data_IF_171211323339
#
_entry.id   IF_171211323339
#
_cell.length_a   1.000
_cell.length_b   1.000
_cell.length_c   1.000
_cell.angle_alpha   90.00
_cell.angle_beta   90.00
_cell.angle_gamma   90.00
#
_symmetry.space_group_name_H-M   'P 1'
#
loop_
_entity.id
_entity.type
_entity.pdbx_description
1 polymer ?
#
# COMPACT_ATOMS: atom_id res chain seq x y z
N UNK A 1 14.64 -2.71 11.97
CA UNK A 1 15.83 -2.17 11.18
C UNK A 1 15.72 -0.43 11.72
N UNK A 2 16.51 0.30 12.23
CA UNK A 2 16.52 1.50 12.15
C UNK A 2 16.57 2.41 11.22
N UNK A 3 16.03 3.39 11.30
CA UNK A 3 16.20 4.31 10.11
C UNK A 3 17.62 4.71 9.48
N UNK A 4 18.46 4.83 10.45
CA UNK A 4 19.59 5.48 9.36
C UNK A 4 20.24 4.29 8.36
N UNK A 5 19.43 3.11 8.60
CA UNK A 5 20.52 1.86 8.05
C UNK A 5 19.02 1.88 6.85
N UNK A 6 17.91 2.40 6.82
CA UNK A 6 16.97 1.97 5.61
C UNK A 6 17.08 3.02 5.06
N UNK A 7 17.69 4.27 5.40
CA UNK A 7 18.44 5.74 4.59
C UNK A 7 19.32 5.00 3.65
N UNK A 8 20.32 4.37 3.92
CA UNK A 8 21.60 3.62 3.26
C UNK A 8 20.47 3.08 2.38
N UNK A 9 19.40 2.40 2.53
CA UNK A 9 19.03 1.24 1.07
C UNK A 9 18.41 2.05 0.21
N UNK A 10 17.65 3.06 0.29
CA UNK A 10 17.01 4.44 -0.76
C UNK A 10 17.69 4.11 -1.60
N UNK A 11 19.27 4.64 -2.21
CA UNK A 11 19.48 4.41 -3.44
C UNK A 11 19.37 3.32 -4.15
N UNK A 12 19.60 2.01 -3.50
CA UNK A 12 19.07 0.68 -3.90
C UNK A 12 18.18 0.58 -4.39
N UNK A 13 17.10 0.99 -3.21
CA UNK A 13 15.28 0.55 -3.78
C UNK A 13 15.08 1.47 -5.23
N UNK A 14 15.33 2.80 -4.95
CA UNK A 14 15.25 3.70 -5.91
C UNK A 14 15.97 3.06 -7.51
N UNK A 15 16.76 2.55 -7.54
CA UNK A 15 17.86 1.66 -8.40
C UNK A 15 17.02 0.56 -9.08
N UNK A 16 16.07 -0.05 -7.87
CA UNK A 16 15.93 -2.10 -8.20
C UNK A 16 15.05 -1.91 -9.22
N UNK A 17 15.17 -3.12 -10.51
CA UNK A 17 14.24 -3.36 -10.88
C UNK A 17 12.92 -4.24 -10.42
N UNK A 18 11.85 -3.97 -10.38
CA UNK A 18 10.79 -4.70 -9.76
C UNK A 18 10.16 -5.92 -10.44
N UNK A 19 9.90 -6.61 -9.44
CA UNK A 19 9.39 -8.08 -10.09
C UNK A 19 7.88 -7.94 -10.88
N UNK A 20 7.61 -6.72 -10.38
CA UNK A 20 6.28 -6.35 -10.67
C UNK A 20 4.81 -6.93 -10.34
N UNK A 21 4.12 -7.53 -11.33
CA UNK A 21 2.38 -7.59 -11.07
C UNK A 21 3.24 -10.00 -10.59
N UNK A 22 4.34 -9.79 -11.14
CA UNK A 22 4.43 -11.55 -10.03
C UNK A 22 4.58 -11.53 -8.88
N UNK A 23 5.53 -10.21 -8.52
CA UNK A 23 5.72 -9.95 -6.36
C UNK A 23 4.03 -10.00 -6.02
N UNK A 24 2.84 -8.79 -6.44
CA UNK A 24 1.59 -8.80 -6.33
C UNK A 24 1.03 -9.76 -6.40
N UNK A 25 0.97 -11.07 -7.44
CA UNK A 25 0.47 -11.97 -7.41
C UNK A 25 0.58 -12.98 -6.38
N UNK A 26 1.70 -12.94 -5.72
CA UNK A 26 1.62 -13.63 -4.86
C UNK A 26 0.58 -13.62 -3.37
N UNK A 27 0.02 -12.20 -3.18
CA UNK A 27 -0.64 -12.52 -2.15
C UNK A 27 -2.05 -11.81 -2.99
N UNK A 28 -2.61 -12.98 -3.90
CA UNK A 28 -3.56 -12.53 -4.66
C UNK A 28 -4.35 -14.29 -4.25
N UNK A 29 -5.86 -14.31 -4.46
CA UNK A 29 -6.12 -15.47 -4.48
C UNK A 29 -6.27 -16.34 -5.74
N UNK A 30 -6.12 -17.30 -6.26
CA UNK A 30 -6.08 -18.00 -7.38
C UNK A 30 -7.59 -17.25 -8.40
N UNK A 31 -8.57 -17.64 -7.84
CA UNK A 31 -9.98 -16.61 -8.32
C UNK A 31 -9.54 -15.21 -8.96
N UNK A 32 -8.90 -14.81 -8.29
CA UNK A 32 -8.54 -12.94 -9.02
C UNK A 32 -7.63 -13.08 -9.89
N UNK A 33 -6.91 -14.04 -9.91
CA UNK A 33 -5.31 -14.25 -10.65
C UNK A 33 -6.42 -14.63 -12.15
N UNK A 34 -6.78 -15.28 -12.30
CA UNK A 34 -7.76 -16.03 -13.10
C UNK A 34 -8.76 -15.02 -13.64
N UNK A 35 -9.72 -14.22 -12.90
CA UNK A 35 -10.53 -13.24 -12.98
C UNK A 35 -9.36 -11.91 -13.83
N UNK A 36 -8.49 -11.80 -13.85
CA UNK A 36 -6.97 -10.81 -14.31
C UNK A 36 -6.62 -11.49 -15.75
N UNK A 37 -6.67 -12.62 -15.98
CA UNK A 37 -6.09 -13.12 -17.08
C UNK A 37 -7.43 -13.36 -18.04
N UNK A 38 -8.21 -13.63 -17.83
CA UNK A 38 -9.59 -13.91 -18.33
C UNK A 38 -10.21 -12.42 -19.01
N UNK A 39 -9.75 -11.12 -18.09
CA UNK A 39 -10.59 -10.41 -18.17
C UNK A 39 -9.62 -9.74 -19.92
N UNK A 40 -11.01 -9.20 -20.61
CA UNK A 40 -10.25 -8.46 -21.89
C UNK A 40 -10.71 -6.73 -21.19
N UNK A 41 -9.54 -5.99 -20.67
CA UNK A 41 -9.43 -5.02 -19.91
C UNK A 41 -9.56 -4.11 -20.99
N UNK A 42 -11.23 -3.65 -21.72
CA UNK A 42 -11.41 -2.58 -22.39
C UNK A 42 -12.23 -2.10 -21.00
N UNK A 43 -12.33 -1.49 -20.23
CA UNK A 43 -12.54 -1.07 -18.86
C UNK A 43 -13.04 0.48 -19.82
N UNK A 44 -14.67 0.51 -19.80
CA UNK A 44 -15.23 1.59 -20.52
C UNK A 44 -14.39 3.08 -19.38
N UNK A 45 -13.26 3.22 -19.26
CA UNK A 45 -12.73 4.46 -18.72
C UNK A 45 -12.55 3.90 -16.82
N UNK A 46 -11.68 3.13 -17.21
CA UNK A 46 -11.01 2.92 -15.67
C UNK A 46 -10.65 4.42 -15.04
N UNK A 47 -10.80 4.86 -13.16
CA UNK A 47 -10.70 5.89 -12.69
C UNK A 47 -8.80 5.41 -12.58
N UNK A 48 -8.65 6.41 -12.43
CA UNK A 48 -7.05 6.44 -11.46
C UNK A 48 -7.27 6.60 -10.17
N UNK A 49 -6.42 6.01 -9.28
CA UNK A 49 -5.60 6.47 -8.07
C UNK A 49 -4.50 6.27 -7.91
N UNK A 50 -3.74 7.44 -6.67
CA UNK A 50 -2.36 7.24 -6.06
C UNK A 50 -2.30 6.93 -4.95
N UNK A 51 -1.83 6.29 -4.11
CA UNK A 51 -1.20 5.83 -2.97
C UNK A 51 0.33 5.72 -2.60
N UNK A 52 0.39 6.13 -1.65
CA UNK A 52 1.81 6.40 -0.89
C UNK A 52 2.07 5.31 0.49
N UNK A 53 2.91 4.32 0.23
CA UNK A 53 4.11 3.52 1.46
C UNK A 53 4.89 4.18 2.08
N UNK A 54 4.63 5.21 2.95
CA UNK A 54 5.09 6.45 3.77
C UNK A 54 5.83 5.44 4.55
N UNK A 55 7.37 5.43 4.86
CA UNK A 55 8.16 5.19 5.76
C UNK A 55 8.75 6.31 6.43
N UNK A 56 9.05 5.98 7.92
CA UNK A 56 9.44 7.28 8.77
C UNK A 56 10.33 6.42 10.34
N UNK A 57 11.08 7.37 11.11
CA UNK A 57 11.69 6.59 11.95
C UNK A 57 10.56 7.20 13.30
N UNK A 58 9.91 5.84 13.52
CA UNK A 58 9.45 6.32 15.20
C UNK A 58 10.60 6.82 16.44
N UNK A 59 9.51 7.31 17.73
CA UNK A 59 10.46 7.85 18.50
C UNK A 59 11.75 6.90 19.30
N UNK A 60 11.81 6.07 18.68
CA UNK A 60 13.01 4.80 19.05
C UNK A 60 14.14 5.08 18.04
N UNK A 61 13.77 5.31 16.91
CA UNK A 61 14.44 5.80 15.83
C UNK A 61 14.46 4.60 14.67
N UNK A 62 13.79 3.25 14.78
CA UNK A 62 13.05 2.67 13.97
C UNK A 62 11.97 2.49 13.13
N UNK A 63 12.70 2.18 11.69
CA UNK A 63 11.85 2.41 10.07
C UNK A 63 10.26 1.93 10.82
N UNK A 64 9.08 2.44 10.55
CA UNK A 64 7.61 2.42 10.60
C UNK A 64 7.53 2.62 9.27
N UNK A 65 6.12 1.70 8.85
CA UNK A 65 5.53 2.15 7.46
C UNK A 65 3.80 2.79 7.97
N UNK A 66 3.53 3.44 7.53
CA UNK A 66 1.70 4.03 8.05
C UNK A 66 1.27 3.06 6.94
N UNK A 67 -0.18 3.10 7.44
CA UNK A 67 -1.34 2.38 6.66
C UNK A 67 -2.40 3.14 7.46
N UNK A 68 -3.40 3.03 6.75
CA UNK A 68 -4.85 3.58 7.31
C UNK A 68 -6.08 2.44 8.06
N UNK A 69 -6.49 2.40 8.46
CA UNK A 69 -8.14 2.08 8.50
C UNK A 69 -8.96 2.36 8.32
N UNK A 70 -9.56 2.39 7.37
CA UNK A 70 -10.78 3.21 6.10
C UNK A 70 -12.18 3.02 7.56
N UNK A 71 -12.57 4.33 7.74
CA UNK A 71 -14.21 4.47 8.04
C UNK A 71 -15.16 3.15 7.40
N UNK A 72 -16.00 2.61 7.96
CA UNK A 72 -17.37 1.87 7.71
C UNK A 72 -18.10 2.76 7.52
N UNK A 73 -18.61 3.12 5.27
CA UNK A 73 -18.91 3.10 4.55
C UNK A 73 -20.02 2.02 3.40
N UNK A 74 -21.05 2.70 2.86
CA UNK A 74 -21.56 1.85 1.99
C UNK A 74 -20.95 1.54 0.82
N UNK A 75 -19.62 0.77 0.72
CA UNK A 75 -18.81 1.08 -0.87
C UNK A 75 -17.77 -0.06 -0.22
N UNK A 76 -16.81 -0.78 -1.22
CA UNK A 76 -15.90 -1.84 -1.98
C UNK A 76 -15.06 -2.04 -1.01
N UNK A 77 -14.55 -0.76 -0.24
CA UNK A 77 -13.43 -1.01 0.35
C UNK A 77 -13.49 -0.58 1.71
N UNK A 78 -15.01 -0.27 2.28
CA UNK A 78 -15.39 -0.26 3.59
C UNK A 78 -14.87 -0.84 4.61
N UNK A 79 -14.27 -0.32 5.91
CA UNK A 79 -13.23 -0.95 6.94
C UNK A 79 -12.15 -2.03 6.42
N UNK A 80 -11.63 -1.19 5.38
CA UNK A 80 -10.16 -2.16 5.23
C UNK A 80 -8.64 -1.57 5.51
N UNK A 81 -8.04 -1.90 5.64
CA UNK A 81 -6.37 -1.56 5.86
C UNK A 81 -6.11 -1.36 4.36
N UNK A 82 -5.64 -0.03 4.70
CA UNK A 82 -5.09 0.74 2.98
C UNK A 82 -3.83 1.78 3.27
N UNK A 83 -2.41 1.87 2.08
CA UNK A 83 -2.15 2.83 2.45
C UNK A 83 -2.87 4.33 2.16
N UNK A 84 -2.16 5.52 2.95
CA UNK A 84 -3.31 6.63 2.20
C UNK A 84 -2.92 6.82 1.05
N UNK A 85 -3.96 7.51 0.49
CA UNK A 85 -4.20 7.61 -0.60
C UNK A 85 -5.59 7.81 -1.29
N UNK A 86 -5.86 7.85 -2.55
CA UNK A 86 -7.00 7.95 -2.88
C UNK A 86 -7.28 8.17 -4.79
N UNK A 87 -8.11 9.09 -4.73
CA UNK A 87 -8.87 9.18 -6.38
C UNK A 87 -8.08 10.42 -6.88
N UNK A 88 -7.76 10.42 -8.38
CA UNK A 88 -7.16 11.43 -9.10
C UNK A 88 -8.40 11.92 -9.48
N UNK A 89 -7.98 13.78 -8.94
CA UNK A 89 -8.88 14.65 -9.19
C UNK A 89 -8.56 15.67 -10.38
N UNK A 90 -9.46 16.53 -11.19
CA UNK A 90 -8.82 17.07 -12.31
C UNK A 90 -7.70 17.69 -12.23
N UNK A 91 -7.78 18.67 -11.23
CA UNK A 91 -6.29 19.36 -10.50
C UNK A 91 -5.27 18.79 -10.44
N UNK A 92 -5.02 17.42 -10.21
CA UNK A 92 -4.06 16.80 -10.21
C UNK A 92 -2.97 16.74 -10.87
N UNK A 93 -1.72 17.33 -11.02
CA UNK A 93 -0.82 17.20 -12.36
C UNK A 93 -0.38 15.71 -12.40
N UNK A 94 -0.44 14.92 -11.45
CA UNK A 94 0.17 13.57 -11.65
C UNK A 94 -0.42 12.99 -10.81
N UNK A 95 -0.48 11.48 -11.34
CA UNK A 95 -0.63 10.28 -9.93
C UNK A 95 -0.05 10.50 -8.42
N UNK A 96 1.27 11.02 -9.31
CA UNK A 96 2.07 11.21 -7.54
C UNK A 96 1.80 11.84 -7.07
N UNK A 97 1.04 13.17 -7.75
CA UNK A 97 0.83 14.56 -7.28
C UNK A 97 -0.71 13.82 -6.04
N UNK A 98 -1.58 13.15 -6.69
CA UNK A 98 -2.46 12.53 -5.93
C UNK A 98 -2.10 11.83 -4.69
N UNK A 99 -1.42 11.29 -4.89
CA UNK A 99 -0.89 10.06 -3.38
C UNK A 99 -0.45 11.14 -2.81
N UNK A 100 0.06 12.29 -3.27
CA UNK A 100 0.87 12.72 -2.08
C UNK A 100 -0.38 14.01 -1.60
N UNK A 101 -0.82 14.29 -2.18
CA UNK A 101 -2.53 15.22 -1.79
C UNK A 101 -3.23 14.35 -0.44
N UNK A 102 -3.77 12.91 -1.48
CA UNK A 102 -4.39 12.31 -0.28
C UNK A 102 -3.85 11.83 0.52
N UNK A 103 -2.49 11.60 0.77
CA UNK A 103 -1.18 11.35 2.19
C UNK A 103 -1.57 12.21 3.25
N UNK A 104 -1.57 13.65 3.22
CA UNK A 104 -1.66 14.93 3.47
C UNK A 104 -3.24 15.07 3.83
N UNK A 105 -4.00 15.00 3.16
CA UNK A 105 -5.18 14.53 3.34
C UNK A 105 -5.77 13.89 4.68
N UNK A 106 -5.49 12.68 4.14
CA UNK A 106 -5.85 11.35 5.48
C UNK A 106 -5.38 11.60 6.50
N UNK A 107 -3.80 11.11 6.48
CA UNK A 107 -2.87 11.72 7.68
C UNK A 107 -2.24 13.07 8.36
N UNK A 108 -2.23 13.95 7.46
CA UNK A 108 -1.98 15.19 8.11
C UNK A 108 -0.47 15.66 7.79
N UNK A 109 0.05 14.97 6.81
CA UNK A 109 1.64 14.14 6.83
C UNK A 109 1.57 15.39 5.44
N UNK A 110 2.39 16.38 5.35
CA UNK A 110 2.44 17.67 4.19
C UNK A 110 3.41 17.15 3.20
N UNK A 111 3.05 17.53 1.98
CA UNK A 111 3.32 16.99 0.44
C UNK A 111 5.24 16.99 0.36
N UNK A 112 5.03 18.04 1.52
CA UNK A 112 6.44 18.57 0.87
C UNK A 112 7.41 18.15 1.73
N UNK A 113 7.18 17.35 2.86
CA UNK A 113 8.40 16.30 3.90
C UNK A 113 8.66 14.66 2.98
N UNK A 114 7.35 14.61 2.07
CA UNK A 114 7.50 12.99 1.69
C UNK A 114 8.61 13.30 0.19
N UNK A 115 9.61 12.70 0.62
CA UNK A 115 10.81 12.20 -0.28
C UNK A 115 10.17 10.82 -0.93
N UNK A 116 10.27 11.07 -2.45
CA UNK A 116 9.18 10.09 -3.25
C UNK A 116 10.15 9.57 -3.73
N UNK A 117 10.41 7.85 -3.21
CA UNK A 117 11.90 7.54 -3.85
C UNK A 117 11.58 6.44 -5.13
N UNK A 118 10.11 5.84 -5.00
CA UNK A 118 10.23 4.58 -6.25
C UNK A 118 8.23 4.59 -6.58
N UNK A 119 8.39 4.79 -7.93
CA UNK A 119 6.98 4.31 -8.39
C UNK A 119 7.34 3.04 -8.41
N UNK A 120 5.88 2.50 -8.24
CA UNK A 120 5.82 0.75 -8.19
C UNK A 120 4.76 0.44 -9.34
N UNK A 121 4.83 -1.07 -9.61
CA UNK A 121 3.72 -1.43 -10.42
C UNK A 121 2.23 -1.52 -10.31
N UNK A 122 2.06 -0.77 -11.56
CA UNK A 122 0.31 -0.65 -11.17
C UNK A 122 -0.26 -1.51 -10.86
N UNK A 123 -1.81 -1.28 -10.02
CA UNK A 123 -2.93 -2.52 -9.86
C UNK A 123 -3.93 -2.48 -10.31
N UNK A 124 -4.81 -3.19 -11.11
CA UNK A 124 -6.00 -2.73 -11.49
C UNK A 124 -6.70 -3.63 -10.19
N UNK A 125 -7.95 -2.60 -9.98
CA UNK A 125 -8.99 -3.40 -8.93
C UNK A 125 -10.61 -3.79 -9.51
N UNK A 126 -10.61 -4.62 -10.01
CA UNK A 126 -12.01 -4.84 -10.94
C UNK A 126 -13.21 -4.64 -10.34
N UNK A 127 -13.44 -4.50 -8.49
CA UNK A 127 -14.90 -4.25 -8.50
C UNK A 127 -15.13 -2.74 -8.14
N UNK A 128 -14.40 -1.95 -8.05
CA UNK A 128 -13.82 -0.76 -8.43
C UNK A 128 -13.53 0.24 -9.32
N UNK A 129 -13.67 -0.64 -10.39
CA UNK A 129 -13.17 0.38 -11.63
C UNK A 129 -11.94 1.10 -11.53
N UNK A 130 -10.93 1.13 -10.83
CA UNK A 130 -9.58 1.66 -10.35
C UNK A 130 -8.40 0.95 -11.15
N UNK A 131 -7.63 1.84 -11.73
CA UNK A 131 -6.13 1.71 -11.58
C UNK A 131 -5.25 2.27 -10.69
N UNK A 132 -5.05 1.95 -9.94
CA UNK A 132 -4.35 2.61 -8.44
C UNK A 132 -2.65 2.05 -9.14
N UNK A 133 -2.26 3.77 -8.57
CA UNK A 133 -0.45 3.76 -9.05
C UNK A 133 0.07 3.82 -7.64
N UNK A 134 0.91 3.03 -6.63
CA UNK A 134 1.48 2.92 -5.70
C UNK A 134 2.76 3.32 -5.63
N UNK A 135 3.18 3.91 -4.40
CA UNK A 135 4.58 5.08 -4.42
C UNK A 135 5.00 4.43 -3.20
N UNK A 136 6.94 4.12 -3.34
CA UNK A 136 7.42 4.02 -2.21
C UNK A 136 7.90 5.44 -1.84
N UNK A 137 7.44 6.22 -0.44
CA UNK A 137 8.16 7.30 0.17
C UNK A 137 8.76 7.21 1.59
N UNK A 138 9.60 8.15 1.97
CA UNK A 138 9.76 8.54 3.38
C UNK A 138 9.56 10.00 3.53
N UNK A 139 9.83 10.08 4.61
CA UNK A 139 9.77 11.60 5.50
C UNK A 139 11.56 11.22 6.71
N UNK A 140 11.83 12.28 6.98
CA UNK A 140 12.99 12.22 8.04
C UNK A 140 13.02 12.32 9.43
N UNK A 141 11.61 12.90 9.55
CA UNK A 141 11.57 13.17 10.69
C UNK A 141 10.50 12.27 11.29
N UNK A 142 10.59 12.14 12.97
CA UNK A 142 9.17 11.15 13.41
C UNK A 142 8.16 12.16 13.31
N UNK A 143 6.95 11.79 12.30
CA UNK A 143 5.64 12.42 11.86
C UNK A 143 4.97 12.91 13.15
N UNK A 144 4.18 13.80 12.91
CA UNK A 144 3.02 13.68 13.98
C UNK A 144 1.41 13.75 13.30
N UNK A 145 0.88 12.19 13.42
CA UNK A 145 0.07 12.25 12.35
C UNK A 145 -1.48 13.17 12.60
N UNK A 146 -2.44 13.59 11.73
CA UNK A 146 -3.46 14.18 12.40
C UNK A 146 -4.48 13.34 11.05
N UNK A 147 -5.34 12.21 11.65
CA UNK A 147 -6.10 11.65 10.96
C UNK A 147 -7.43 12.68 10.48
N UNK A 148 -7.89 12.58 9.38
CA UNK A 148 -9.15 12.83 8.77
C UNK A 148 -9.94 12.23 9.29
N UNK A 149 -11.18 12.64 10.14
CA UNK A 149 -12.01 12.10 10.87
C UNK A 149 -13.15 11.28 10.18
N UNK A 150 -13.44 12.30 8.88
CA UNK A 150 -14.29 11.55 7.55
C UNK A 150 -14.29 10.25 6.93
N UNK A 151 -12.63 10.05 7.19
CA UNK A 151 -12.48 8.88 5.84
C UNK A 151 -11.68 7.78 6.46
N UNK A 152 -10.66 8.42 8.01
CA UNK A 152 -9.82 7.37 8.47
C UNK A 152 -10.29 6.95 9.51
N UNK A 153 -10.82 6.05 10.37
CA UNK A 153 -11.10 5.43 11.42
C UNK A 153 -9.48 4.93 12.22
N UNK A 154 -8.58 4.93 12.04
CA UNK A 154 -7.33 5.16 12.29
C UNK A 154 -5.86 4.42 11.78
N UNK A 155 -4.85 5.56 11.79
CA UNK A 155 -3.75 4.92 12.18
C UNK A 155 -2.91 3.75 12.48
N UNK A 156 -2.68 3.38 11.19
CA UNK A 156 -1.81 1.95 11.93
C UNK A 156 0.17 2.19 11.13
N UNK A 157 0.88 2.36 12.62
CA UNK A 157 2.12 2.00 12.60
C UNK A 157 2.85 0.95 12.50
N UNK A 158 3.20 0.84 11.54
CA UNK A 158 3.73 -0.86 11.45
C UNK A 158 5.29 -1.10 11.53
N UNK A 159 5.97 -1.31 12.29
CA UNK A 159 7.04 -1.70 12.43
C UNK A 159 7.59 -2.12 10.78
N UNK A 160 8.46 -1.69 10.94
CA UNK A 160 9.08 -2.50 9.13
C UNK A 160 9.57 -3.90 9.71
N UNK A 161 10.16 -4.25 10.45
CA UNK A 161 10.05 -5.60 11.12
C UNK A 161 9.23 -6.37 11.33
N UNK A 162 8.32 -6.11 11.45
CA UNK A 162 7.11 -6.79 12.05
C UNK A 162 6.55 -7.38 10.46
N UNK A 163 6.50 -6.06 9.99
CA UNK A 163 6.01 -6.17 7.91
C UNK A 163 7.05 -7.33 7.35
N UNK A 164 7.99 -6.81 7.53
CA UNK A 164 9.17 -8.28 6.79
C UNK A 164 9.31 -9.46 7.28
N UNK A 165 8.93 -9.50 8.68
CA UNK A 165 8.90 -11.50 8.62
C UNK A 165 8.16 -11.71 8.17
N UNK A 166 8.17 -13.68 8.20
CA UNK A 166 7.88 -14.33 7.57
C UNK A 166 6.52 -14.92 8.10
N UNK A 167 6.41 -14.44 9.49
CA UNK A 167 5.66 -14.64 10.05
C UNK A 167 3.94 -13.81 9.93
N UNK A 168 4.45 -12.95 9.76
CA UNK A 168 3.32 -11.71 9.25
C UNK A 168 2.14 -12.21 7.93
N UNK A 169 2.74 -12.90 6.88
CA UNK A 169 1.79 -14.16 5.97
C UNK A 169 0.99 -14.79 6.57
N UNK A 170 0.02 -14.58 6.31
CA UNK A 170 -1.01 -15.97 6.41
C UNK A 170 -1.94 -15.96 5.92
N UNK A 171 -2.87 -17.29 5.88
CA UNK A 171 -4.26 -17.52 5.41
C UNK A 171 -5.37 -16.95 6.11
N UNK A 172 -6.33 -16.02 5.09
CA UNK A 172 -7.30 -16.36 6.29
C UNK A 172 -8.81 -16.39 5.20
N UNK A 173 -9.49 -16.56 5.94
CA UNK A 173 -11.02 -16.98 5.62
C UNK A 173 -11.95 -15.90 5.22
N UNK A 174 -12.22 -15.12 4.28
CA UNK A 174 -13.34 -13.81 4.00
C UNK A 174 -13.84 -14.04 2.52
N UNK A 175 -14.92 -13.33 2.91
CA UNK A 175 -15.87 -12.96 1.80
C UNK A 175 -15.22 -11.93 0.94
N UNK A 176 -14.92 -12.54 -0.73
CA UNK A 176 -14.41 -11.20 -1.59
C UNK A 176 -15.41 -11.23 -2.26
N UNK A 177 -15.40 -10.33 -3.47
CA UNK A 177 -16.42 -9.95 -4.76
C UNK A 177 -16.20 -11.65 -5.75
N UNK A 178 -15.22 -12.38 -5.65
CA UNK A 178 -15.00 -13.73 -6.00
C UNK A 178 -15.42 -14.54 -5.44
N UNK A 179 -15.99 -14.88 -3.71
CA UNK A 179 -16.87 -15.73 -3.86
C UNK A 179 -17.18 -15.77 -2.22
N UNK A 180 -17.62 -16.72 -1.78
CA UNK A 180 -17.51 -16.42 -0.36
C UNK A 180 -16.60 -17.47 0.27
N UNK A 181 -16.26 -16.78 1.75
CA UNK A 181 -15.24 -17.83 2.94
C UNK A 181 -14.25 -18.52 1.76
N UNK A 182 -13.24 -18.20 0.95
CA UNK A 182 -12.44 -18.15 0.34
C UNK A 182 -11.40 -17.65 1.33
N UNK A 183 -10.07 -19.06 0.87
CA UNK A 183 -9.20 -18.53 1.85
C UNK A 183 -8.32 -17.32 0.90
N UNK A 184 -7.50 -16.66 1.93
CA UNK A 184 -7.32 -15.52 0.87
C UNK A 184 -5.41 -15.74 1.77
N UNK A 185 -4.78 -15.13 1.09
CA UNK A 185 -3.19 -14.79 1.52
C UNK A 185 -3.25 -13.36 1.53
N UNK A 186 -2.39 -12.79 3.69
CA UNK A 186 -2.93 -11.95 3.94
C UNK A 186 -1.78 -11.40 4.83
N UNK A 187 -1.47 -10.28 5.28
CA UNK A 187 -0.53 -9.70 5.97
C UNK A 187 -1.33 -9.25 7.94
N UNK A 188 -1.00 -10.47 8.23
CA UNK A 188 -1.42 -9.45 9.40
C UNK A 188 -0.30 -8.61 10.47
N UNK A 189 -0.49 -7.29 10.63
CA UNK A 189 0.40 -6.09 10.87
C UNK A 189 -0.67 -5.47 12.02
N UNK A 190 0.04 -4.97 12.46
CA UNK A 190 -0.79 -4.19 14.18
C UNK A 190 -1.74 -4.40 14.46
N UNK A 191 -2.14 -5.71 14.80
CA UNK A 191 -3.53 -6.45 15.14
C UNK A 191 -4.45 -6.68 13.81
N UNK A 192 -4.03 -6.12 12.59
CA UNK A 192 -5.20 -6.27 11.62
C UNK A 192 -4.54 -7.18 10.44
N UNK A 193 -5.79 -7.64 9.88
CA UNK A 193 -5.39 -8.30 8.52
C UNK A 193 -5.87 -7.57 7.34
N UNK A 194 -4.69 -7.57 6.83
CA UNK A 194 -4.55 -6.54 5.76
C UNK A 194 -4.61 -7.90 4.25
N UNK A 195 -5.13 -7.26 3.18
CA UNK A 195 -5.71 -8.81 2.26
C UNK A 195 -6.17 -7.77 0.92
N UNK A 196 -6.53 -8.77 -0.30
CA UNK A 196 -6.46 -7.95 -1.52
C UNK A 196 -5.72 -7.24 -2.31
N UNK A 197 -6.10 -5.97 -2.65
CA UNK A 197 -5.25 -4.90 -3.21
C UNK A 197 -4.32 -4.39 -2.20
N UNK A 198 -4.12 -3.76 -1.13
CA UNK A 198 -3.54 -3.65 -0.17
C UNK A 198 -2.25 -4.59 -0.19
N UNK A 199 -2.46 -6.09 0.07
CA UNK A 199 -1.40 -6.89 -0.11
C UNK A 199 -0.78 -7.22 -0.50
N UNK A 200 -1.63 -7.14 -2.13
CA UNK A 200 -0.57 -7.38 -3.46
C UNK A 200 0.44 -6.22 -3.21
N UNK A 201 0.27 -4.93 -3.27
CA UNK A 201 1.09 -3.40 -3.51
C UNK A 201 2.02 -3.67 -1.92
N UNK A 202 1.93 -4.27 -0.93
CA UNK A 202 2.78 -4.79 0.15
C UNK A 202 3.29 -5.96 -0.44
N UNK A 203 2.98 -7.13 -0.93
CA UNK A 203 4.35 -7.87 -1.66
C UNK A 203 4.97 -7.57 -2.19
N UNK A 204 4.91 -6.67 -3.39
CA UNK A 204 5.80 -6.03 -4.23
C UNK A 204 6.65 -5.29 -3.35
N UNK A 205 6.31 -4.28 -2.15
CA UNK A 205 7.23 -3.51 -1.10
C UNK A 205 8.31 -4.48 -0.35
N UNK A 206 7.50 -5.41 -0.21
CA UNK A 206 7.92 -6.95 0.56
C UNK A 206 9.39 -7.46 -0.11
N UNK A 207 8.88 -7.52 -1.23
CA UNK A 207 10.04 -8.21 -2.27
C UNK A 207 10.96 -7.61 -2.53
N UNK A 208 10.80 -5.91 -3.03
CA UNK A 208 12.24 -5.18 -3.03
C UNK A 208 12.74 -4.61 -2.19
N UNK A 209 12.29 -4.71 -0.80
CA UNK A 209 13.05 -4.69 0.30
C UNK A 209 14.17 -6.52 0.49
N UNK A 210 13.34 -7.39 0.52
CA UNK A 210 14.13 -8.43 0.44
C UNK A 210 15.55 -8.46 -0.64
N UNK A 211 15.20 -7.90 -2.14
CA UNK A 211 16.12 -8.05 -2.88
C UNK A 211 17.27 -6.84 -2.71
N UNK A 212 17.05 -5.85 -1.70
CA UNK A 212 18.01 -5.07 -1.30
C UNK A 212 19.21 -5.60 -0.49
N UNK A 213 18.08 -6.20 0.32
CA UNK A 213 19.54 -6.47 1.65
C UNK A 213 20.25 -7.90 1.16
N UNK A 214 20.12 -8.62 -0.03
CA UNK A 214 20.90 -9.31 -0.50
C UNK A 214 22.02 -8.66 -1.74
N UNK A 215 21.91 -7.50 -1.89
CA UNK A 215 22.56 -6.97 -2.63
C UNK A 215 23.83 -6.47 -2.06
#
# INVERSE_FOLDING_TARGET
MQFDEFLKQVPKLSNLELLGQEAQFLMAPDERIRALSEMDIDPKKPRWAGVMAVFYPNTKGETTLVLILRKTYKGVHSNQVGFPGGKAETFDESIKHTALRETEEEVGLAQSEINVVKKLTKLYIPPSNFWVQPFIGYVEQTPVFTKEDAEVEAILEVPLEEFLADKSVITQRIDTSYGTMLDVPAFYLSEHVVWGATAMMLSEVKWAFQQIDRL
#
